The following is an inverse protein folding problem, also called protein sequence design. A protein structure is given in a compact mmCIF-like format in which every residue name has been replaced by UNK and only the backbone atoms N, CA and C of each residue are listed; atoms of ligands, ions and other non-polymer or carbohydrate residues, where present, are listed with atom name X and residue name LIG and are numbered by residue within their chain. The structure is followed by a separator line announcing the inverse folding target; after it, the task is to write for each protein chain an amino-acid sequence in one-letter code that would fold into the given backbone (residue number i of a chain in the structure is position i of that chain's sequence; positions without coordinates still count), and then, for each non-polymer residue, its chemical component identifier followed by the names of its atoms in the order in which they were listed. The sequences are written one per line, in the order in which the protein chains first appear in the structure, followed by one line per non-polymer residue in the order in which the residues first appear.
data_IF_612415199952
#
_entry.id   IF_612415199952
#
_cell.length_a   1.000
_cell.length_b   1.000
_cell.length_c   1.000
_cell.angle_alpha   90.00
_cell.angle_beta   90.00
_cell.angle_gamma   90.00
#
_symmetry.space_group_name_H-M   'P 1'
#
loop_
_entity.id
_entity.type
_entity.pdbx_description
1 polymer ?
#
# COMPACT_ATOMS: atom_id res chain seq x y z
N UNK A 1 13.76 8.37 -1.25
CA UNK A 1 13.08 9.62 -0.99
C UNK A 1 11.54 9.22 -2.22
N UNK A 2 11.84 8.74 -3.11
CA UNK A 2 10.57 8.21 -3.78
C UNK A 2 9.35 7.53 -2.94
N UNK A 3 9.78 6.74 -2.20
CA UNK A 3 8.64 5.90 -1.61
C UNK A 3 7.69 7.31 -0.68
N UNK A 4 8.66 7.46 0.24
CA UNK A 4 7.64 8.63 0.45
C UNK A 4 6.78 9.62 0.03
N UNK A 5 6.91 10.13 -1.30
CA UNK A 5 6.58 10.74 -1.94
C UNK A 5 4.79 10.16 -2.72
N UNK A 6 5.14 8.71 -3.14
CA UNK A 6 4.12 7.87 -3.41
C UNK A 6 2.67 7.81 -1.70
N UNK A 7 3.52 7.59 -0.62
CA UNK A 7 2.77 7.34 0.38
C UNK A 7 1.97 8.37 0.85
N UNK A 8 2.57 9.35 0.62
CA UNK A 8 1.91 10.99 0.79
C UNK A 8 0.71 10.87 -0.32
N UNK A 9 1.13 11.01 -1.17
CA UNK A 9 -0.20 10.99 -2.39
C UNK A 9 -1.24 9.73 -1.75
N UNK A 10 -0.58 8.43 -1.54
CA UNK A 10 -1.99 7.43 -0.69
C UNK A 10 -2.79 8.18 -0.22
N UNK A 11 -2.05 8.90 1.05
CA UNK A 11 -2.44 9.32 2.54
C UNK A 11 -3.85 10.53 2.38
N UNK A 12 -2.62 11.40 1.31
CA UNK A 12 -4.07 12.57 1.02
C UNK A 12 -5.51 11.91 0.29
N UNK A 13 -4.89 11.19 -0.84
CA UNK A 13 -6.23 10.47 -1.37
C UNK A 13 -7.33 9.37 -0.52
N UNK A 14 -6.65 9.13 0.71
CA UNK A 14 -7.60 8.10 1.40
C UNK A 14 -8.47 8.85 1.85
N UNK A 15 -7.74 10.10 2.51
CA UNK A 15 -8.68 11.29 3.63
C UNK A 15 -9.97 11.85 2.47
N UNK A 16 -9.21 12.34 1.18
CA UNK A 16 -9.80 12.91 0.29
C UNK A 16 -11.40 12.34 -0.03
N UNK A 17 -11.50 10.77 -0.27
CA UNK A 17 -12.44 10.13 -0.89
C UNK A 17 -13.87 9.98 0.18
N UNK A 18 -13.49 9.96 1.37
CA UNK A 18 -15.15 10.31 1.86
C UNK A 18 -15.64 11.60 1.41
N UNK A 19 -14.92 12.43 1.66
CA UNK A 19 -15.42 13.91 1.77
C UNK A 19 -15.94 14.72 0.10
N UNK A 20 -15.35 13.35 -1.50
CA UNK A 20 -15.96 13.75 -2.25
C UNK A 20 -16.65 12.76 -2.73
N UNK A 21 -16.95 11.40 -2.42
CA UNK A 21 -17.72 10.66 -2.93
C UNK A 21 -19.22 10.96 -3.21
N UNK A 22 -20.14 11.73 -2.19
CA UNK A 22 -21.47 12.20 -2.73
C UNK A 22 -20.94 13.07 -3.85
N UNK A 23 -20.22 14.06 -3.73
CA UNK A 23 -20.04 15.33 -4.37
C UNK A 23 -19.59 15.09 -5.90
N UNK A 24 -19.06 14.29 -6.45
CA UNK A 24 -18.72 14.45 -7.83
C UNK A 24 -17.79 13.04 -8.15
N UNK A 25 -18.57 12.13 -9.34
CA UNK A 25 -18.52 11.20 -10.15
C UNK A 25 -16.87 11.40 -10.19
N UNK A 26 -16.21 12.44 -11.11
CA UNK A 26 -15.06 12.27 -12.16
C UNK A 26 -14.29 12.84 -11.15
N UNK A 27 -14.74 13.55 -10.18
CA UNK A 27 -13.18 13.49 -8.97
C UNK A 27 -13.00 12.68 -8.55
N UNK A 28 -13.95 11.64 -7.62
CA UNK A 28 -13.86 10.51 -7.45
C UNK A 28 -12.57 9.25 -8.18
N UNK A 29 -13.00 9.08 -9.39
CA UNK A 29 -12.45 8.59 -10.25
C UNK A 29 -10.95 8.86 -10.62
N UNK A 30 -11.01 9.92 -10.27
CA UNK A 30 -9.43 10.93 -10.47
C UNK A 30 -8.72 10.66 -9.45
N UNK A 31 -9.53 10.44 -8.03
CA UNK A 31 -8.93 10.15 -6.50
C UNK A 31 -8.54 8.80 -6.70
N UNK A 32 -9.63 7.64 -7.64
CA UNK A 32 -9.23 6.07 -7.48
C UNK A 32 -7.69 5.99 -8.71
N UNK A 33 -7.76 6.98 -9.27
CA UNK A 33 -6.69 6.32 -10.00
C UNK A 33 -5.18 6.83 -9.43
N UNK A 34 -5.49 8.12 -9.05
CA UNK A 34 -4.37 8.65 -8.36
C UNK A 34 -3.71 7.56 -7.29
N UNK A 35 -5.13 6.68 -6.37
CA UNK A 35 -4.68 5.81 -5.41
C UNK A 35 -3.88 4.74 -5.84
N UNK A 36 -4.48 4.22 -7.20
CA UNK A 36 -3.97 3.07 -7.83
C UNK A 36 -2.44 3.11 -8.47
N UNK A 37 -1.88 4.31 -8.94
CA UNK A 37 -0.54 4.81 -9.27
C UNK A 37 -0.26 4.92 -7.88
N UNK A 38 -0.47 5.44 -6.62
CA UNK A 38 0.52 5.61 -5.53
C UNK A 38 0.82 4.23 -4.82
N UNK A 39 -0.09 3.09 -4.81
CA UNK A 39 -0.08 1.85 -4.07
C UNK A 39 0.66 1.60 -5.17
N UNK A 40 1.25 0.88 -6.38
CA UNK A 40 1.94 0.52 -7.41
C UNK A 40 3.29 0.84 -6.93
N UNK A 41 3.51 1.88 -6.65
CA UNK A 41 5.03 2.56 -6.56
C UNK A 41 5.61 1.92 -5.38
N UNK A 42 5.50 1.92 -4.08
CA UNK A 42 5.57 1.37 -2.92
C UNK A 42 5.97 -0.08 -2.96
N UNK A 43 4.49 -1.01 -3.63
CA UNK A 43 5.15 -2.42 -4.21
C UNK A 43 6.17 -2.74 -4.60
N UNK A 44 6.55 -1.81 -5.79
CA UNK A 44 7.37 -2.12 -6.98
C UNK A 44 9.02 -1.49 -6.09
N UNK A 45 9.08 -0.65 -5.68
CA UNK A 45 10.42 -0.11 -4.89
C UNK A 45 10.40 -1.46 -3.68
N UNK A 46 9.57 -1.89 -3.21
CA UNK A 46 10.45 -3.07 -1.97
C UNK A 46 10.62 -4.44 -3.21
N UNK A 47 9.85 -4.38 -4.27
CA UNK A 47 10.72 -5.99 -5.02
C UNK A 47 11.54 -5.68 -5.25
N UNK A 48 12.28 -4.34 -5.89
CA UNK A 48 13.51 -3.99 -6.50
C UNK A 48 14.45 -4.26 -5.13
N UNK A 49 14.18 -4.09 -4.20
CA UNK A 49 15.33 -3.73 -2.86
C UNK A 49 15.36 -5.04 -2.70
N UNK A 50 14.65 -5.78 -2.57
CA UNK A 50 14.93 -7.28 -2.40
C UNK A 50 16.43 -7.61 -3.69
N UNK A 51 15.43 -7.13 -4.75
CA UNK A 51 16.21 -8.07 -5.88
C UNK A 51 17.99 -7.70 -5.77
N UNK A 52 17.94 -6.24 -5.27
CA UNK A 52 19.58 -5.66 -4.94
C UNK A 52 20.32 -6.55 -3.99
N UNK A 53 19.65 -7.12 -2.79
CA UNK A 53 20.45 -7.93 -2.15
C UNK A 53 20.20 -9.47 -2.54
N UNK A 54 19.56 -10.24 -3.43
CA UNK A 54 19.89 -11.16 -3.72
C UNK A 54 20.97 -11.81 -5.10
N UNK A 55 21.07 -12.60 -5.04
CA UNK A 55 22.03 -13.33 -6.31
C UNK A 55 21.13 -13.32 -7.54
N UNK A 56 21.70 -12.71 -8.50
CA UNK A 56 21.14 -13.20 -9.83
C UNK A 56 20.26 -14.38 -10.08
N UNK A 57 21.24 -15.80 -9.03
CA UNK A 57 20.36 -16.60 -9.80
C UNK A 57 19.35 -16.99 -8.49
N UNK A 58 19.33 -16.29 -7.71
CA UNK A 58 17.68 -16.73 -7.11
C UNK A 58 17.05 -15.59 -6.96
N UNK A 59 16.80 -14.52 -7.93
CA UNK A 59 15.94 -13.04 -7.79
C UNK A 59 14.62 -13.85 -8.68
N UNK A 60 14.67 -15.01 -9.54
CA UNK A 60 13.15 -15.33 -9.52
C UNK A 60 12.55 -16.00 -8.43
N UNK A 61 13.43 -16.85 -7.45
CA UNK A 61 13.60 -17.45 -6.07
C UNK A 61 12.06 -16.45 -5.40
N UNK A 62 13.14 -15.62 -5.08
CA UNK A 62 12.38 -14.24 -3.88
C UNK A 62 11.32 -13.59 -4.16
N UNK A 63 11.53 -12.68 -5.80
CA UNK A 63 10.10 -12.62 -6.21
C UNK A 63 8.81 -13.42 -6.15
N UNK A 64 8.79 -14.12 -6.45
CA UNK A 64 7.60 -15.76 -5.91
C UNK A 64 7.76 -15.89 -4.82
N UNK A 65 8.69 -15.94 -4.30
CA UNK A 65 8.18 -16.08 -2.43
C UNK A 65 7.86 -15.13 -1.93
N UNK A 66 8.22 -13.52 -2.24
CA UNK A 66 7.51 -12.28 -2.11
C UNK A 66 6.12 -12.30 -2.37
N UNK A 67 6.11 -12.90 -3.52
CA UNK A 67 4.63 -12.51 -4.49
C UNK A 67 3.51 -13.98 -3.80
N UNK A 68 3.78 -14.99 -3.20
CA UNK A 68 3.13 -15.78 -2.66
C UNK A 68 2.33 -14.98 -0.90
N UNK A 69 3.18 -14.01 -0.24
CA UNK A 69 3.16 -13.74 0.56
C UNK A 69 2.07 -12.53 0.79
N UNK A 70 2.76 -12.03 -0.25
CA UNK A 70 1.72 -10.70 -0.63
C UNK A 70 0.21 -10.89 -0.72
N UNK A 71 0.16 -12.43 -1.79
CA UNK A 71 -0.91 -12.67 -1.97
C UNK A 71 -2.10 -13.06 -1.33
N UNK A 72 -1.69 -13.84 -0.81
CA UNK A 72 -1.98 -15.11 0.78
C UNK A 72 -2.16 -14.00 1.77
N UNK A 73 -1.78 -12.53 2.04
CA UNK A 73 -2.17 -11.61 2.85
C UNK A 73 -3.04 -10.74 1.96
N UNK A 74 -3.37 -10.80 0.80
CA UNK A 74 -4.65 -9.92 0.27
C UNK A 74 -5.65 -10.98 0.20
N UNK A 75 -5.55 -11.78 0.01
CA UNK A 75 -6.71 -12.98 0.52
C UNK A 75 -7.18 -13.17 1.35
N UNK A 76 -6.67 -12.30 2.65
CA UNK A 76 -7.02 -12.43 3.86
C UNK A 76 -7.39 -11.20 4.80
N UNK A 77 -6.93 -10.16 3.65
CA UNK A 77 -7.41 -9.00 4.24
C UNK A 77 -8.69 -8.54 4.07
N UNK A 78 -9.43 -9.52 3.51
CA UNK A 78 -10.83 -9.29 3.09
C UNK A 78 -11.67 -8.90 4.26
N UNK A 79 -11.60 -10.18 5.32
CA UNK A 79 -11.76 -11.02 6.03
C UNK A 79 -11.95 -9.62 7.46
N UNK A 80 -10.94 -8.91 7.52
CA UNK A 80 -10.72 -8.12 8.63
C UNK A 80 -11.57 -6.77 7.98
N UNK A 81 -11.61 -6.27 7.14
CA UNK A 81 -11.95 -5.39 6.29
C UNK A 81 -13.20 -5.11 6.39
N UNK A 82 -14.32 -6.22 6.38
CA UNK A 82 -15.82 -6.70 6.79
C UNK A 82 -15.94 -6.56 7.96
N UNK A 83 -15.18 -7.53 8.85
CA UNK A 83 -15.32 -6.95 10.59
C UNK A 83 -15.60 -5.45 10.68
N UNK A 84 -14.38 -4.81 10.57
CA UNK A 84 -14.44 -3.44 10.87
C UNK A 84 -15.85 -2.64 9.64
N UNK A 85 -15.76 -3.25 8.83
CA UNK A 85 -17.06 -2.05 8.17
C UNK A 85 -18.42 -2.76 9.23
N UNK A 86 -18.64 -3.96 9.92
CA UNK A 86 -19.67 -4.26 10.10
C UNK A 86 -19.78 -3.23 11.70
N UNK A 87 -18.74 -2.74 12.57
CA UNK A 87 -19.20 -2.36 13.71
C UNK A 87 -18.75 -1.12 13.60
N UNK A 88 -17.81 -0.51 12.99
CA UNK A 88 -17.29 0.97 12.72
C UNK A 88 -17.64 1.47 11.59
N UNK A 89 -18.33 0.85 10.31
CA UNK A 89 -18.99 1.87 9.37
C UNK A 89 -17.89 1.61 8.15
N UNK A 90 -17.60 2.69 6.94
CA UNK A 90 -16.88 2.82 6.49
C UNK A 90 -15.90 3.71 6.51
N UNK A 91 -16.28 4.71 8.01
CA UNK A 91 -15.10 5.74 8.32
C UNK A 91 -14.01 4.44 9.32
N UNK A 92 -14.49 3.45 10.04
CA UNK A 92 -13.24 2.45 10.34
C UNK A 92 -12.53 2.02 9.71
N UNK A 93 -12.82 1.58 8.09
CA UNK A 93 -12.34 0.99 7.06
C UNK A 93 -11.50 2.05 6.87
N UNK A 94 -11.68 3.18 6.37
CA UNK A 94 -10.83 4.48 5.82
C UNK A 94 -9.63 4.67 7.37
N UNK A 95 -10.26 4.36 8.31
CA UNK A 95 -8.76 4.58 9.06
C UNK A 95 -8.11 3.66 9.49
N UNK A 96 -8.58 1.97 9.00
CA UNK A 96 -7.73 1.00 9.49
C UNK A 96 -6.87 0.77 7.55
N UNK A 97 -7.36 1.23 6.97
CA UNK A 97 -6.37 1.71 5.84
C UNK A 97 -5.13 2.76 5.53
N UNK A 98 -5.66 3.53 6.34
CA UNK A 98 -4.62 4.96 6.57
C UNK A 98 -3.54 4.49 7.49
N UNK A 99 -3.76 3.77 9.25
CA UNK A 99 -2.62 2.85 9.68
C UNK A 99 -1.87 1.96 8.98
N UNK A 100 -2.96 1.07 8.09
CA UNK A 100 -1.52 -0.10 7.24
C UNK A 100 -0.58 0.62 6.56
N UNK A 101 -1.01 2.33 5.50
CA UNK A 101 -0.67 3.07 5.21
C UNK A 101 0.73 3.28 5.93
N UNK A 102 0.55 3.66 6.93
CA UNK A 102 1.60 3.91 7.99
C UNK A 102 2.65 2.92 8.21
N UNK A 103 2.07 2.06 8.73
CA UNK A 103 2.97 1.01 9.07
C UNK A 103 3.55 0.29 7.81
N UNK A 104 3.19 0.09 6.68
CA UNK A 104 3.76 -0.24 5.54
C UNK A 104 5.00 1.13 4.80
N UNK A 105 5.07 2.37 4.76
CA UNK A 105 5.89 3.35 4.74
C UNK A 105 6.77 3.10 5.70
N UNK A 106 6.43 2.91 7.17
CA UNK A 106 7.52 2.38 8.36
C UNK A 106 8.20 1.52 8.14
N UNK A 107 7.75 0.39 7.77
CA UNK A 107 8.65 -0.31 7.19
C UNK A 107 9.23 -0.41 6.22
N UNK A 108 9.03 -0.10 5.10
CA UNK A 108 9.87 0.74 4.31
C UNK A 108 11.21 1.34 4.02
N UNK A 109 11.00 2.55 5.68
CA UNK A 109 11.96 3.33 5.83
C UNK A 109 12.86 2.72 6.84
N UNK A 110 12.73 1.52 7.38
CA UNK A 110 13.64 1.27 8.29
C UNK A 110 14.26 -0.15 7.33
N UNK A 111 13.70 -0.56 6.45
CA UNK A 111 14.49 -1.10 5.98
C UNK A 111 15.61 -0.73 4.82
N UNK A 112 15.22 0.93 4.37
CA UNK A 112 16.01 1.97 3.74
C UNK A 112 16.89 2.09 4.46
N UNK A 113 16.99 2.19 5.93
CA UNK A 113 18.04 2.88 6.78
C UNK A 113 19.04 1.61 7.13
N UNK A 114 18.83 0.23 7.02
CA UNK A 114 19.63 -0.72 7.85
C UNK A 114 20.06 -1.17 6.56
N UNK A 115 19.96 -1.31 4.81
CA UNK A 115 19.95 -1.05 3.94
C UNK A 115 21.19 -0.14 3.09
N UNK A 116 22.05 0.66 3.72
CA UNK A 116 22.46 1.80 2.95
C UNK A 116 22.74 1.95 1.73
N UNK A 117 21.82 2.18 0.84
CA UNK A 117 21.38 2.80 -0.33
C UNK A 117 21.68 4.43 -0.24
#
# INVERSE_FOLDING_TARGET
MTGLMFALMLCVSIVLVPIVQDSSYVLTACLFTIMGFALYGPHMLFAVGCLDVTHKDAAGSITGFRGLFSYVGAALAGVPVVMIKNVWAWDGVYMYALISILITTLSLAILAKFHRL
#
